data_IF_563120259152
#
_entry.id   IF_563120259152
#
_cell.length_a   1.000
_cell.length_b   1.000
_cell.length_c   1.000
_cell.angle_alpha   90.00
_cell.angle_beta   90.00
_cell.angle_gamma   90.00
#
_symmetry.space_group_name_H-M   'P 1'
#
loop_
_entity.id
_entity.type
_entity.pdbx_description
1 polymer ?
#
# COMPACT_ATOMS: atom_id res chain seq x y z
N UNK A 1 -2.55 16.55 2.19
CA UNK A 1 -0.80 16.80 2.85
C UNK A 1 -0.83 15.94 4.28
N UNK A 2 0.00 16.19 4.46
CA UNK A 2 0.68 15.64 5.61
C UNK A 2 1.19 16.54 7.26
N UNK A 3 1.27 16.57 8.48
CA UNK A 3 1.51 17.40 8.99
C UNK A 3 3.17 17.10 9.45
N UNK A 4 3.88 17.79 9.46
CA UNK A 4 5.48 18.40 9.25
C UNK A 4 6.08 18.77 10.24
N UNK A 5 7.06 18.94 10.31
CA UNK A 5 8.34 19.76 11.20
C UNK A 5 8.02 21.39 10.49
N UNK A 6 8.44 21.50 9.38
CA UNK A 6 7.90 22.87 8.52
C UNK A 6 7.13 22.85 7.91
N UNK A 7 6.65 24.27 7.32
CA UNK A 7 5.39 24.88 6.80
C UNK A 7 5.52 23.60 5.66
N UNK A 8 4.02 23.50 4.98
CA UNK A 8 3.40 23.20 3.76
C UNK A 8 4.19 23.35 2.55
N UNK A 9 4.19 24.67 2.58
CA UNK A 9 5.40 25.20 1.05
C UNK A 9 6.80 24.87 1.27
N UNK A 10 7.21 24.26 2.34
CA UNK A 10 8.57 23.62 1.91
C UNK A 10 8.70 22.63 1.07
N UNK A 11 9.49 22.34 -0.47
CA UNK A 11 9.35 22.04 -1.09
C UNK A 11 9.39 20.37 -1.12
N UNK A 12 10.73 20.47 -0.09
CA UNK A 12 11.19 19.21 0.63
C UNK A 12 9.63 18.16 1.42
N UNK A 13 8.84 18.36 1.35
CA UNK A 13 7.46 17.80 1.91
C UNK A 13 6.64 17.35 1.03
N UNK A 14 6.96 18.01 -0.43
CA UNK A 14 6.06 18.12 -1.70
C UNK A 14 6.67 16.26 -2.30
N UNK A 15 5.76 15.32 -2.60
CA UNK A 15 5.77 14.31 -3.27
C UNK A 15 5.43 14.81 -4.95
N UNK A 16 6.07 15.02 -5.17
CA UNK A 16 6.10 15.52 -7.21
C UNK A 16 5.96 14.19 -8.00
N UNK A 17 5.49 14.50 -8.75
CA UNK A 17 5.00 13.32 -9.91
C UNK A 17 6.76 12.74 -10.41
N UNK A 18 6.72 11.68 -10.74
CA UNK A 18 7.70 11.27 -11.00
C UNK A 18 8.51 10.82 -9.68
N UNK A 19 8.68 11.27 -8.96
CA UNK A 19 9.48 10.62 -7.83
C UNK A 19 9.19 9.33 -6.58
N UNK A 20 8.71 8.52 -7.51
CA UNK A 20 8.20 7.33 -6.92
C UNK A 20 7.32 7.41 -6.34
N UNK A 21 5.83 8.43 -6.26
CA UNK A 21 4.87 8.41 -5.13
C UNK A 21 3.57 8.37 -6.11
N UNK A 22 3.65 8.28 -7.47
CA UNK A 22 2.86 8.49 -8.45
C UNK A 22 1.56 7.63 -8.36
N UNK A 23 1.59 6.33 -7.49
CA UNK A 23 0.97 6.00 -7.28
C UNK A 23 0.13 5.71 -5.40
N UNK A 24 0.53 6.90 -5.33
CA UNK A 24 -0.84 7.12 -3.96
C UNK A 24 -1.17 8.22 -4.37
N UNK A 25 -2.84 8.28 -3.85
CA UNK A 25 -3.57 8.30 -4.69
C UNK A 25 -4.90 9.11 -4.44
N UNK A 26 -5.16 10.07 -4.17
CA UNK A 26 -6.52 10.47 -3.25
C UNK A 26 -7.85 10.06 -3.90
N UNK A 27 -8.74 9.35 -3.00
CA UNK A 27 -9.94 8.78 -2.83
C UNK A 27 -11.16 9.16 -2.48
N UNK A 28 -11.65 9.26 -3.13
CA UNK A 28 -12.96 10.45 -2.52
C UNK A 28 -14.16 9.48 -2.56
N UNK A 29 -15.20 9.69 -1.33
CA UNK A 29 -16.44 9.08 -0.87
C UNK A 29 -17.04 9.51 -0.75
N UNK A 30 -18.25 9.61 -1.23
CA UNK A 30 -19.39 10.39 -0.28
C UNK A 30 -19.48 11.51 -0.02
N UNK A 31 -18.77 12.78 -1.01
CA UNK A 31 -18.16 14.09 -0.43
C UNK A 31 -17.01 13.97 0.60
N UNK A 32 -16.56 13.23 0.86
CA UNK A 32 -15.01 13.12 1.55
C UNK A 32 -14.07 12.87 0.77
N UNK A 33 -12.44 12.65 1.56
CA UNK A 33 -11.84 12.26 0.69
C UNK A 33 -10.80 11.98 1.79
N UNK A 34 -9.93 10.75 1.41
CA UNK A 34 -8.99 9.90 2.27
C UNK A 34 -7.95 9.88 1.10
N UNK A 35 -6.67 9.08 1.45
CA UNK A 35 -5.62 8.77 0.62
C UNK A 35 -5.81 6.71 0.38
N UNK A 36 -4.79 6.68 -0.83
CA UNK A 36 -5.35 4.93 -0.64
C UNK A 36 -3.20 5.13 -1.87
N UNK A 37 -3.23 3.75 -2.06
CA UNK A 37 -1.76 2.91 -2.69
C UNK A 37 -2.49 2.63 -3.68
N UNK A 38 -1.96 2.08 -4.92
CA UNK A 38 -2.07 1.80 -6.41
C UNK A 38 -0.95 -0.13 -5.48
N UNK A 39 -1.83 -1.10 -6.02
CA UNK A 39 -1.00 -1.93 -5.58
C UNK A 39 -0.26 -2.98 -6.78
N UNK A 40 0.42 -3.69 -6.32
CA UNK A 40 1.39 -4.42 -7.83
C UNK A 40 0.54 -4.61 -8.89
N UNK A 41 -0.48 -5.07 -8.69
CA UNK A 41 -1.62 -5.74 -9.55
C UNK A 41 -2.12 -4.57 -10.79
N UNK A 42 -1.96 -3.42 -10.29
CA UNK A 42 -2.36 -2.05 -11.30
C UNK A 42 -3.75 -1.75 -11.81
N UNK A 43 -4.40 -2.55 -10.52
CA UNK A 43 -6.19 -2.38 -10.57
C UNK A 43 -6.82 -2.11 -8.99
N UNK A 44 -5.84 -2.10 -8.20
CA UNK A 44 -6.17 -2.42 -7.10
C UNK A 44 -5.62 -1.27 -6.19
N UNK A 45 -6.60 -0.75 -5.03
CA UNK A 45 -6.24 0.37 -4.41
C UNK A 45 -6.19 0.20 -3.04
N UNK A 46 -5.25 -0.05 -2.34
CA UNK A 46 -5.14 -0.28 -0.99
C UNK A 46 -5.88 1.45 -0.15
N UNK A 47 -6.56 0.87 0.65
CA UNK A 47 -6.79 2.29 1.73
C UNK A 47 -7.91 1.56 3.11
N UNK A 48 -8.62 2.76 3.71
CA UNK A 48 -9.12 2.62 5.20
C UNK A 48 -10.38 2.28 4.93
N UNK A 49 -11.13 1.37 5.67
CA UNK A 49 -12.16 0.83 5.58
C UNK A 49 -13.28 1.85 6.51
N UNK A 50 -12.42 2.89 7.30
CA UNK A 50 -13.91 3.57 7.60
C UNK A 50 -13.93 4.52 6.88
N UNK A 51 -13.33 5.19 5.80
CA UNK A 51 -14.13 5.98 4.39
C UNK A 51 -14.72 5.62 3.82
N UNK A 52 -15.23 4.33 3.93
CA UNK A 52 -16.71 3.30 3.85
C UNK A 52 -18.27 3.04 5.02
N UNK A 53 -17.72 3.61 5.88
CA UNK A 53 -18.41 3.49 7.16
C UNK A 53 -19.66 4.10 6.74
N UNK A 54 -20.06 5.01 6.12
CA UNK A 54 -21.41 5.42 5.54
C UNK A 54 -22.40 4.34 4.37
N UNK A 55 -21.62 3.12 4.45
CA UNK A 55 -21.96 2.43 3.74
C UNK A 55 -22.18 2.54 2.00
N UNK A 56 -20.99 3.29 1.86
CA UNK A 56 -20.37 3.65 0.12
C UNK A 56 -20.06 2.38 -0.41
N UNK A 57 -20.33 1.70 -1.23
CA UNK A 57 -19.67 1.10 -2.38
C UNK A 57 -19.40 1.15 -3.82
N UNK A 58 -19.22 3.20 -3.79
CA UNK A 58 -18.33 2.90 -5.10
C UNK A 58 -17.10 4.97 -4.43
N UNK A 59 -15.92 4.43 -5.08
CA UNK A 59 -15.05 5.63 -4.82
C UNK A 59 -14.91 5.96 -6.39
N UNK A 60 -14.58 7.43 -6.14
CA UNK A 60 -13.75 7.91 -7.38
C UNK A 60 -11.60 7.91 -6.77
N UNK A 61 -11.28 7.42 -7.74
CA UNK A 61 -9.62 7.74 -7.20
C UNK A 61 -8.86 8.71 -8.57
N UNK A 62 -8.14 9.62 -8.08
CA UNK A 62 -7.90 11.00 -8.85
C UNK A 62 -6.39 10.20 -8.26
N UNK A 63 -5.57 10.19 -9.77
CA UNK A 63 -3.50 10.37 -9.96
C UNK A 63 -3.12 11.50 -10.37
N UNK A 64 -2.32 11.35 -9.54
CA UNK A 64 -1.12 12.70 -9.94
C UNK A 64 0.10 12.54 -10.76
N UNK A 65 0.35 11.95 -11.62
CA UNK A 65 1.38 11.38 -12.24
C UNK A 65 2.26 12.38 -13.57
N UNK A 66 3.35 11.48 -13.70
CA UNK A 66 3.95 12.74 -15.09
C UNK A 66 3.19 12.89 -16.38
N UNK A 67 2.30 11.78 -16.60
CA UNK A 67 1.57 12.32 -17.70
C UNK A 67 -0.15 13.20 -17.22
N UNK A 68 0.39 13.91 -16.10
CA UNK A 68 -0.91 14.68 -15.39
C UNK A 68 -1.80 13.87 -14.44
N UNK A 69 -3.06 14.57 -14.35
CA UNK A 69 -3.85 13.96 -13.36
C UNK A 69 -4.55 13.33 -14.30
N UNK A 70 -5.87 12.28 -13.87
CA UNK A 70 -6.28 11.40 -14.27
C UNK A 70 -7.04 11.34 -12.89
N UNK A 71 -8.60 10.90 -13.19
CA UNK A 71 -9.74 10.32 -12.32
C UNK A 71 -10.53 9.54 -12.84
N UNK A 72 -9.91 7.83 -12.16
CA UNK A 72 -10.92 6.93 -12.69
C UNK A 72 -12.06 6.57 -11.19
N UNK A 73 -12.88 5.89 -11.74
CA UNK A 73 -13.75 5.25 -11.01
C UNK A 73 -13.86 3.61 -10.25
N UNK A 74 -14.36 3.31 -9.24
CA UNK A 74 -14.37 1.90 -8.84
C UNK A 74 -15.23 1.14 -9.20
N UNK A 75 -15.11 0.07 -10.03
CA UNK A 75 -15.72 -0.82 -10.76
C UNK A 75 -16.61 -1.76 -8.76
N UNK A 76 -15.40 -2.00 -7.86
CA UNK A 76 -16.03 -2.71 -6.51
C UNK A 76 -15.31 -1.88 -5.58
N UNK A 77 -15.92 -2.15 -4.28
CA UNK A 77 -15.18 -1.79 -2.96
C UNK A 77 -15.09 -3.11 -1.79
N UNK A 78 -14.09 -3.19 -1.51
CA UNK A 78 -14.31 -4.50 -0.81
C UNK A 78 -13.54 -3.94 0.76
N UNK A 79 -14.39 -3.61 1.52
CA UNK A 79 -14.16 -3.53 2.91
C UNK A 79 -14.20 -4.80 3.82
N UNK A 80 -12.62 -4.92 4.71
CA UNK A 80 -12.67 -6.09 5.63
C UNK A 80 -13.69 -6.38 6.25
N UNK A 81 -14.51 -7.73 5.81
CA UNK A 81 -15.61 -8.55 6.78
C UNK A 81 -15.21 -8.55 8.32
N UNK A 82 -13.88 -8.41 8.66
CA UNK A 82 -13.73 -7.89 10.42
C UNK A 82 -13.25 -6.53 10.66
N UNK A 83 -14.00 -5.71 9.90
CA UNK A 83 -13.40 -4.38 10.28
C UNK A 83 -14.44 -3.98 11.71
N UNK A 84 -13.80 -2.99 12.77
CA UNK A 84 -14.19 -3.02 14.09
C UNK A 84 -14.26 -1.00 13.56
N UNK A 85 -15.30 -0.67 14.25
CA UNK A 85 -14.92 0.74 13.89
C UNK A 85 -14.70 1.18 15.52
N UNK A 86 -15.00 0.46 16.40
CA UNK A 86 -15.11 0.90 17.85
C UNK A 86 -13.57 0.83 18.16
N UNK A 87 -12.98 -0.11 17.77
CA UNK A 87 -11.63 -0.62 18.09
C UNK A 87 -10.45 -0.12 17.31
N UNK A 88 -11.26 0.35 16.10
CA UNK A 88 -10.37 0.82 14.54
C UNK A 88 -9.37 -0.51 14.14
N UNK A 89 -9.57 -1.92 14.40
CA UNK A 89 -9.47 -3.09 14.10
C UNK A 89 -9.67 -3.46 12.72
N UNK A 90 -8.76 -4.11 12.01
CA UNK A 90 -8.85 -4.52 10.99
C UNK A 90 -9.30 -3.60 9.57
N UNK A 91 -9.02 -1.93 9.95
CA UNK A 91 -9.18 -0.85 9.10
C UNK A 91 -8.81 -1.09 7.89
N UNK A 92 -9.05 -1.61 6.84
CA UNK A 92 -8.46 -1.68 5.35
C UNK A 92 -10.19 -2.25 4.70
N UNK A 93 -9.84 -1.10 3.50
CA UNK A 93 -10.66 -1.76 2.35
C UNK A 93 -9.62 -1.70 1.44
N UNK A 94 -10.14 -2.12 -0.27
CA UNK A 94 -9.77 -2.55 -1.53
C UNK A 94 -10.44 -1.83 -2.25
N UNK A 95 -10.49 -0.79 -3.16
CA UNK A 95 -11.10 -0.21 -4.25
C UNK A 95 -10.35 -0.80 -5.65
N UNK A 96 -11.60 -1.62 -6.32
CA UNK A 96 -10.95 -2.05 -7.28
C UNK A 96 -10.84 -1.50 -8.90
N UNK A 97 -10.37 -0.82 -9.38
CA UNK A 97 -10.51 0.10 -10.56
C UNK A 97 -11.55 -0.50 -11.27
N UNK A 98 -11.99 0.25 -12.10
CA UNK A 98 -13.02 0.16 -13.15
C UNK A 98 -11.74 0.36 -14.97
N UNK A 99 -11.06 -0.28 -14.56
CA UNK A 99 -9.98 -0.47 -15.68
C UNK A 99 -8.52 -0.29 -14.68
N UNK A 100 -7.43 -0.65 -15.98
CA UNK A 100 -6.01 -0.45 -15.17
C UNK A 100 -5.70 1.45 -14.67
N UNK A 101 -4.95 1.29 -13.69
CA UNK A 101 -4.11 2.68 -12.98
C UNK A 101 -3.58 3.14 -14.53
N UNK A 102 -3.16 4.37 -14.35
CA UNK A 102 -2.56 4.68 -15.13
C UNK A 102 -0.86 4.53 -15.51
N UNK A 103 -0.11 4.39 -17.11
CA UNK A 103 1.16 3.95 -17.10
C UNK A 103 1.95 4.11 -16.57
N UNK A 104 2.04 5.56 -15.89
CA UNK A 104 2.82 6.25 -15.21
C UNK A 104 2.85 6.05 -13.75
N UNK A 105 1.74 5.75 -12.85
CA UNK A 105 1.51 5.23 -11.80
C UNK A 105 2.23 3.80 -11.44
N UNK A 106 3.00 4.50 -9.96
CA UNK A 106 3.60 3.63 -9.61
C UNK A 106 2.94 2.55 -8.78
N UNK A 107 3.22 1.35 -9.39
CA UNK A 107 2.97 -0.30 -8.34
C UNK A 107 3.71 -0.69 -7.75
N UNK A 108 3.11 -0.85 -6.04
CA UNK A 108 3.83 -0.96 -4.97
C UNK A 108 3.53 -2.84 -4.47
N UNK A 109 4.48 -3.05 -4.29
CA UNK A 109 4.68 -4.65 -3.69
C UNK A 109 4.14 -4.44 -2.02
N UNK A 110 3.71 -5.20 -1.42
CA UNK A 110 3.53 -5.60 -0.08
C UNK A 110 4.87 -5.48 0.55
N UNK A 111 5.10 -4.63 1.85
CA UNK A 111 6.17 -5.58 2.55
C UNK A 111 5.67 -6.50 3.75
N UNK A 112 6.22 -7.71 3.65
CA UNK A 112 5.96 -8.95 3.83
C UNK A 112 6.31 -9.73 4.94
N UNK A 113 7.47 -8.75 5.79
CA UNK A 113 8.36 -9.05 6.67
C UNK A 113 7.64 -8.29 7.91
N UNK A 114 7.73 -9.08 9.42
CA UNK A 114 6.74 -8.63 10.35
C UNK A 114 8.25 -8.36 11.45
N UNK A 115 8.99 -6.84 10.70
CA UNK A 115 10.23 -6.80 11.55
C UNK A 115 10.00 -5.10 11.56
N UNK A 116 8.93 -4.40 11.52
CA UNK A 116 8.20 -2.94 11.02
C UNK A 116 8.95 -2.41 12.11
N UNK A 117 8.76 -2.97 13.42
CA UNK A 117 9.50 -1.81 14.46
C UNK A 117 10.41 -1.14 14.92
N UNK A 118 11.12 -0.65 14.91
CA UNK A 118 12.24 0.60 14.75
C UNK A 118 12.58 0.99 13.93
N UNK A 119 11.96 0.62 12.51
CA UNK A 119 12.58 1.03 11.15
C UNK A 119 11.54 2.01 10.72
N UNK A 120 12.55 3.31 10.12
CA UNK A 120 12.16 4.50 9.34
C UNK A 120 11.00 4.57 8.20
N UNK A 121 10.07 5.19 8.10
CA UNK A 121 9.38 4.78 7.09
C UNK A 121 9.24 6.06 6.40
N UNK A 122 8.50 6.45 5.18
CA UNK A 122 7.92 7.44 4.42
C UNK A 122 6.40 7.26 4.07
N UNK A 123 6.00 8.27 4.83
CA UNK A 123 4.48 8.61 4.72
C UNK A 123 4.26 9.23 3.65
N UNK A 124 3.15 9.30 3.50
CA UNK A 124 2.62 9.96 1.44
C UNK A 124 1.35 10.20 1.88
N UNK A 125 0.72 10.96 1.66
CA UNK A 125 -0.72 11.01 1.56
C UNK A 125 -1.07 12.98 1.21
N UNK A 126 -2.49 13.29 1.09
CA UNK A 126 -3.54 14.19 0.45
C UNK A 126 -4.11 14.81 1.79
N UNK A 127 -3.81 14.39 3.06
CA UNK A 127 -4.57 15.23 4.39
C UNK A 127 -4.61 17.01 4.14
N UNK A 128 -4.86 17.30 5.33
CA UNK A 128 -4.94 18.44 6.07
C UNK A 128 -3.19 19.25 6.10
N UNK A 129 -2.85 20.01 5.75
CA UNK A 129 -1.90 20.89 6.02
C UNK A 129 -1.83 21.19 7.01
N UNK A 130 -0.43 20.45 7.84
CA UNK A 130 -0.26 21.05 9.21
C UNK A 130 1.40 21.24 9.41
N UNK A 131 1.74 21.67 11.01
CA UNK A 131 3.17 21.33 11.59
C UNK A 131 2.84 20.93 12.65
N UNK A 132 3.81 20.50 13.54
CA UNK A 132 3.63 19.74 15.11
C UNK A 132 3.70 21.12 15.72
N UNK A 133 4.14 21.90 15.74
CA UNK A 133 4.12 23.21 16.34
C UNK A 133 2.37 23.86 16.85
N UNK A 134 1.76 23.47 15.13
CA UNK A 134 0.17 24.62 15.70
C UNK A 134 -0.62 23.38 15.04
N UNK A 135 -0.36 22.28 14.63
CA UNK A 135 -1.26 21.14 14.30
C UNK A 135 -1.96 21.68 12.78
N UNK A 136 -3.21 20.97 12.33
CA UNK A 136 -3.57 20.91 11.11
C UNK A 136 -3.88 22.18 10.92
N UNK A 137 -4.04 22.40 9.53
CA UNK A 137 -5.37 23.48 9.38
C UNK A 137 -6.48 23.56 8.81
N UNK A 138 -7.32 23.35 9.40
CA UNK A 138 -8.71 22.87 8.92
C UNK A 138 -9.31 23.88 8.10
N UNK A 139 -9.15 25.35 8.60
CA UNK A 139 -9.67 26.46 7.60
C UNK A 139 -8.43 26.14 6.13
N UNK A 140 -7.50 25.75 5.82
CA UNK A 140 -7.90 25.22 4.51
C UNK A 140 -8.58 24.66 4.07
N UNK A 141 -8.96 25.95 2.42
CA UNK A 141 -9.85 25.75 1.43
C UNK A 141 -9.13 25.41 -0.05
N UNK A 142 -7.94 25.06 -0.02
CA UNK A 142 -7.09 24.71 -1.36
C UNK A 142 -7.14 23.24 -1.45
N UNK A 143 -6.61 22.79 -3.12
CA UNK A 143 -6.62 21.68 -3.65
C UNK A 143 -5.70 20.82 -2.92
N UNK A 144 -6.00 19.75 -2.15
CA UNK A 144 -5.27 18.69 -1.44
C UNK A 144 -4.23 18.64 -2.67
N UNK A 145 -3.27 18.64 -1.64
CA UNK A 145 -1.59 18.14 -2.36
C UNK A 145 -1.12 17.01 -2.02
N UNK A 146 -0.25 16.64 -2.64
CA UNK A 146 0.13 14.91 -2.61
C UNK A 146 1.83 15.64 -1.37
N UNK A 147 1.77 15.20 -0.41
CA UNK A 147 2.96 15.15 0.60
C UNK A 147 3.71 14.18 1.40
N UNK A 148 4.33 14.38 1.47
CA UNK A 148 5.51 12.90 2.08
C UNK A 148 6.11 13.75 3.31
N UNK A 149 6.61 12.45 4.73
CA UNK A 149 7.60 13.06 5.80
C UNK A 149 7.44 11.74 5.84
N UNK A 150 8.48 11.33 7.13
CA UNK A 150 9.53 10.56 7.54
C UNK A 150 9.01 10.53 9.02
N UNK A 151 8.52 8.96 9.52
CA UNK A 151 9.09 9.01 10.78
C UNK A 151 9.03 7.03 10.95
N UNK A 152 9.19 6.95 12.39
CA UNK A 152 9.51 5.76 12.88
C UNK A 152 8.48 4.86 13.39
N UNK A 153 8.38 3.37 13.31
CA UNK A 153 7.20 2.63 14.17
C UNK A 153 8.23 2.17 15.23
N UNK A 154 7.70 2.54 16.42
CA UNK A 154 7.99 2.81 17.71
C UNK A 154 7.46 1.74 18.54
N UNK A 155 6.51 1.04 18.14
CA UNK A 155 5.75 -0.32 18.92
C UNK A 155 4.34 -0.54 18.03
N UNK A 156 3.83 -1.80 18.41
CA UNK A 156 2.39 -1.96 18.47
C UNK A 156 1.42 -1.77 19.27
N UNK A 157 0.06 -1.04 19.31
CA UNK A 157 -0.72 -0.65 19.50
C UNK A 157 -1.30 -1.53 20.82
N UNK A 158 -0.99 -2.80 20.61
CA UNK A 158 -1.51 -3.12 22.06
C UNK A 158 -0.26 -3.42 22.76
N UNK A 159 0.47 -2.96 22.68
CA UNK A 159 1.51 -2.80 23.62
C UNK A 159 1.15 -1.42 24.67
N UNK A 160 0.82 -0.74 24.00
CA UNK A 160 0.18 0.84 24.60
C UNK A 160 -1.11 0.57 25.29
N UNK A 161 -1.97 -0.20 24.80
CA UNK A 161 -3.10 -0.50 25.62
C UNK A 161 -2.49 -1.42 27.00
N UNK A 162 -1.61 -2.48 27.38
CA UNK A 162 -1.32 -3.16 27.80
C UNK A 162 -0.81 -2.15 29.13
N UNK A 163 -0.19 -1.45 28.99
CA UNK A 163 0.42 -0.02 29.57
C UNK A 163 -0.58 0.73 30.38
N UNK A 164 -1.38 1.45 29.32
CA UNK A 164 -2.37 2.58 29.54
C UNK A 164 -3.87 2.08 30.02
N UNK A 165 -4.37 0.62 30.08
CA UNK A 165 -5.61 -0.20 30.66
C UNK A 165 -6.84 0.78 30.03
N UNK A 166 -7.42 1.10 30.96
CA UNK A 166 -8.58 1.79 30.47
C UNK A 166 -8.50 3.37 30.17
N UNK A 167 -7.08 3.74 30.01
CA UNK A 167 -7.36 5.18 29.48
C UNK A 167 -6.85 5.15 28.28
N UNK A 168 -6.93 3.82 27.80
CA UNK A 168 -7.26 3.85 26.23
C UNK A 168 -8.49 3.06 26.09
N UNK A 169 -9.78 3.92 25.91
CA UNK A 169 -11.02 3.35 25.25
C UNK A 169 -11.16 2.37 24.61
N UNK A 170 -9.93 1.91 23.26
CA UNK A 170 -10.18 1.24 22.54
C UNK A 170 -9.43 0.19 22.69
N UNK A 171 -9.70 -1.14 21.71
CA UNK A 171 -8.88 -2.48 21.82
C UNK A 171 -8.29 -2.86 20.57
N UNK A 172 -6.67 -2.78 20.44
CA UNK A 172 -6.49 -2.71 18.91
C UNK A 172 -5.88 -4.40 19.18
N UNK A 173 -6.34 -5.03 18.25
CA UNK A 173 -5.54 -6.42 17.85
C UNK A 173 -4.06 -6.36 17.83
N UNK A 174 -3.54 -7.14 18.71
CA UNK A 174 -2.27 -7.27 19.02
C UNK A 174 -1.81 -7.81 17.87
N UNK A 175 -0.08 -7.11 17.86
CA UNK A 175 0.48 -7.55 16.12
C UNK A 175 -0.10 -7.18 15.18
N UNK A 176 -1.34 -6.15 15.08
CA UNK A 176 -1.99 -5.78 13.70
C UNK A 176 -2.06 -4.07 13.59
N UNK A 177 -1.61 -3.28 14.47
CA UNK A 177 -1.75 -1.62 14.21
C UNK A 177 -0.39 -1.63 14.84
N UNK A 178 0.55 -0.97 13.98
CA UNK A 178 2.06 0.09 14.02
C UNK A 178 1.41 1.42 15.10
N UNK A 179 2.20 2.09 15.96
CA UNK A 179 2.14 3.17 15.88
C UNK A 179 3.53 3.86 15.94
N UNK A 180 3.58 5.54 16.24
CA UNK A 180 4.56 6.27 16.00
C UNK A 180 4.25 7.68 17.18
N UNK A 181 4.94 8.32 17.51
CA UNK A 181 4.64 9.48 17.44
C UNK A 181 5.02 10.81 16.77
N UNK A 182 4.80 11.87 17.47
CA UNK A 182 4.89 13.18 16.33
C UNK A 182 5.44 13.73 17.20
N UNK A 183 7.28 13.58 17.01
CA UNK A 183 8.59 14.20 17.85
C UNK A 183 9.00 15.79 17.75
N UNK A 184 9.55 16.50 18.44
CA UNK A 184 9.65 17.92 18.18
C UNK A 184 11.90 17.79 18.86
N UNK A 185 12.30 16.30 18.58
CA UNK A 185 13.69 16.36 19.22
C UNK A 185 13.74 16.53 20.62
N UNK A 186 12.74 16.86 21.68
CA UNK A 186 12.72 17.15 23.16
C UNK A 186 12.23 15.34 23.29
N UNK A 187 12.11 15.73 24.71
CA UNK A 187 11.91 14.22 25.62
C UNK A 187 10.41 14.94 26.19
N UNK A 188 9.94 15.85 26.02
CA UNK A 188 8.16 16.25 26.76
C UNK A 188 7.84 15.84 25.41
N UNK A 189 7.86 15.90 24.15
CA UNK A 189 6.69 15.59 23.18
C UNK A 189 7.28 14.21 22.65
N UNK A 190 7.88 13.51 23.22
CA UNK A 190 8.08 11.75 23.01
C UNK A 190 6.87 11.46 23.98
N UNK A 191 5.88 10.72 22.92
CA UNK A 191 5.08 10.51 23.68
C UNK A 191 4.98 9.12 24.25
N UNK A 192 5.32 8.53 22.57
CA UNK A 192 5.69 6.84 23.45
C UNK A 192 7.03 6.47 23.89
N UNK A 193 8.00 7.10 24.36
CA UNK A 193 8.83 7.41 25.27
C UNK A 193 9.05 7.31 26.47
N UNK A 194 7.68 8.55 26.71
CA UNK A 194 6.96 8.65 28.00
C UNK A 194 6.06 7.99 28.64
N UNK A 195 5.31 7.07 27.96
CA UNK A 195 4.21 6.46 28.20
C UNK A 195 4.70 4.54 27.92
N UNK A 196 5.38 4.52 27.35
CA UNK A 196 5.55 2.83 27.43
C UNK A 196 7.08 2.76 26.80
N UNK A 197 8.15 4.02 27.85
CA UNK A 197 9.61 3.94 27.11
C UNK A 197 9.63 3.28 25.85
N UNK A 198 9.50 3.73 24.81
CA UNK A 198 9.77 2.84 23.58
C UNK A 198 9.71 4.19 22.29
N UNK A 199 10.40 4.28 21.37
CA UNK A 199 10.91 5.12 20.34
C UNK A 199 12.11 5.96 20.91
N UNK A 200 11.94 6.72 19.76
CA UNK A 200 13.29 7.89 19.57
C UNK A 200 12.57 9.18 20.25
N UNK A 201 13.33 10.25 19.93
CA UNK A 201 13.09 11.71 20.17
C UNK A 201 12.36 12.33 19.07
N UNK A 202 13.07 11.49 17.72
CA UNK A 202 12.51 12.14 16.06
C UNK A 202 13.43 12.00 14.92
N UNK A 203 13.17 12.67 13.81
CA UNK A 203 13.85 12.44 12.88
C UNK A 203 14.38 13.80 12.65
N UNK A 204 14.12 14.55 13.01
CA UNK A 204 14.25 16.11 13.55
C UNK A 204 13.34 16.90 12.09
N UNK A 205 14.12 17.46 11.06
CA UNK A 205 13.17 18.10 10.12
C UNK A 205 12.54 17.60 9.20
N UNK A 206 13.09 16.47 9.16
CA UNK A 206 12.20 14.68 8.26
C UNK A 206 11.14 13.88 8.63
N UNK A 207 10.39 14.61 10.34
CA UNK A 207 9.21 13.93 11.05
C UNK A 207 8.39 14.48 10.33
N UNK A 208 7.14 13.69 10.57
CA UNK A 208 5.77 13.86 10.17
C UNK A 208 4.87 13.01 10.62
N UNK A 209 3.32 13.10 10.41
CA UNK A 209 2.55 12.51 11.48
C UNK A 209 1.24 12.76 10.37
N UNK A 210 0.25 11.88 9.83
CA UNK A 210 -0.71 11.60 9.38
C UNK A 210 -1.75 13.26 9.95
N UNK A 211 -2.09 13.05 8.95
CA UNK A 211 -3.45 14.67 9.15
C UNK A 211 -5.04 13.96 8.53
N UNK A 212 -5.78 14.72 8.94
CA UNK A 212 -6.92 14.88 8.17
C UNK A 212 -7.18 14.62 7.46
N UNK A 213 -7.41 13.40 5.73
CA UNK A 213 -7.58 13.19 4.39
C UNK A 213 -6.46 12.36 4.15
N UNK A 214 -5.13 12.31 5.59
CA UNK A 214 -4.02 10.70 4.73
C UNK A 214 -4.51 9.35 5.09
N UNK A 215 -6.25 9.43 5.52
CA UNK A 215 -6.81 8.63 6.00
C UNK A 215 -7.18 7.48 4.82
N UNK A 216 -6.04 5.88 5.08
CA UNK A 216 -5.67 5.00 4.00
C UNK A 216 -4.46 5.18 3.33
N UNK A 217 -3.42 6.38 3.88
CA UNK A 217 -2.06 6.55 2.76
C UNK A 217 -1.38 5.56 3.30
N UNK A 218 -0.17 5.62 2.43
CA UNK A 218 0.80 4.40 2.67
C UNK A 218 1.87 4.90 3.86
N UNK A 219 2.27 3.71 4.40
CA UNK A 219 3.64 4.11 5.17
C UNK A 219 4.98 3.07 4.34
N UNK A 220 5.70 3.29 3.90
CA UNK A 220 6.67 3.06 2.69
C UNK A 220 7.91 2.27 3.76
N UNK A 221 8.35 1.14 3.75
CA UNK A 221 9.58 0.92 3.78
C UNK A 221 10.09 0.24 2.69
N UNK A 222 11.58 0.54 2.51
CA UNK A 222 12.08 0.52 1.29
C UNK A 222 11.30 0.12 -0.07
N UNK A 223 10.14 1.51 -0.70
CA UNK A 223 9.42 1.57 -1.59
C UNK A 223 8.39 0.51 -1.46
N UNK A 224 8.18 -0.24 -0.41
CA UNK A 224 6.88 -1.51 -0.02
C UNK A 224 5.92 -1.18 0.79
N UNK A 225 4.42 -1.46 0.52
CA UNK A 225 3.67 -0.80 1.59
C UNK A 225 3.69 -1.52 3.13
N UNK A 226 3.86 -1.16 4.15
CA UNK A 226 4.67 -1.60 5.75
C UNK A 226 2.86 -1.21 5.95
N UNK A 227 2.45 0.33 5.96
CA UNK A 227 1.07 0.06 7.07
C UNK A 227 0.19 1.20 6.27
N UNK A 228 -1.16 0.74 6.55
CA UNK A 228 -2.22 1.96 5.92
C UNK A 228 -2.67 2.96 7.19
N UNK A 229 -2.66 4.26 7.08
CA UNK A 229 -3.03 5.04 8.12
C UNK A 229 -4.25 4.96 8.00
N UNK A 230 -4.51 4.98 9.58
CA UNK A 230 -5.90 4.45 9.90
C UNK A 230 -6.89 5.94 11.39
N UNK A 231 -5.59 6.10 12.19
CA UNK A 231 -5.98 7.17 13.03
C UNK A 231 -4.82 7.73 13.64
N UNK A 232 -5.24 9.34 14.55
CA UNK A 232 -4.37 9.90 15.82
C UNK A 232 -5.25 9.97 16.73
N UNK A 233 -4.28 9.69 17.54
CA UNK A 233 -4.88 10.24 18.86
C UNK A 233 -3.90 11.12 19.92
N UNK A 234 -4.44 11.66 21.11
CA UNK A 234 -3.73 12.22 22.08
C UNK A 234 -4.01 11.58 23.29
N UNK A 235 -2.99 11.45 24.05
CA UNK A 235 -3.08 9.99 25.23
C UNK A 235 -2.04 10.53 26.43
N UNK A 236 -2.56 10.66 27.33
CA UNK A 236 -1.71 11.27 28.54
C UNK A 236 -2.21 9.65 29.65
N UNK A 237 -1.13 10.37 30.57
CA UNK A 237 -1.39 9.15 31.67
C UNK A 237 -0.62 9.74 32.93
N UNK A 238 -1.43 9.89 34.49
CA UNK A 238 -0.96 10.83 35.76
C UNK A 238 -0.50 12.09 35.15
N UNK A 239 0.50 12.41 35.56
CA UNK A 239 1.55 13.73 35.02
C UNK A 239 1.95 13.62 33.95
N UNK A 240 1.85 12.43 32.88
CA UNK A 240 2.50 12.23 31.77
C UNK A 240 1.16 13.04 30.60
N UNK A 241 1.77 14.45 30.03
CA UNK A 241 1.24 14.51 28.93
C UNK A 241 2.31 15.41 27.90
N UNK A 242 1.79 14.38 26.58
CA UNK A 242 3.25 14.61 25.59
C UNK A 242 2.56 16.08 24.84
N UNK A 243 1.20 15.66 24.73
CA UNK A 243 0.99 16.67 23.62
C UNK A 243 0.41 17.90 23.61
N UNK A 244 1.38 19.05 22.65
CA UNK A 244 1.24 20.35 22.99
C UNK A 244 0.10 21.41 23.55
N UNK A 245 -0.95 20.61 22.79
CA UNK A 245 -2.26 21.42 23.04
C UNK A 245 -3.55 20.76 23.46
N UNK A 246 -3.42 19.71 23.46
CA UNK A 246 -4.07 18.47 24.38
C UNK A 246 -5.26 18.53 23.29
N UNK A 247 -4.98 18.61 21.93
CA UNK A 247 -6.19 18.44 21.02
C UNK A 247 -5.95 17.68 20.14
N UNK A 248 -6.69 16.87 19.69
CA UNK A 248 -6.27 15.73 18.78
C UNK A 248 -6.30 16.45 16.99
N UNK A 249 -5.12 17.26 16.68
CA UNK A 249 -4.85 17.64 15.63
C UNK A 249 -3.42 17.75 14.66
N UNK A 250 -2.82 16.66 15.24
CA UNK A 250 -1.83 16.30 14.16
C UNK A 250 -0.55 16.69 14.34
N UNK A 251 -0.59 17.49 16.27
CA UNK A 251 0.54 18.12 16.35
C UNK A 251 1.56 17.35 17.11
N UNK A 252 2.73 18.09 17.61
CA UNK A 252 3.25 17.24 18.42
C UNK A 252 3.58 16.69 19.97
N UNK A 253 3.77 15.26 20.14
CA UNK A 253 3.07 14.51 21.35
C UNK A 253 2.09 14.08 20.95
N UNK A 254 1.92 13.85 20.03
CA UNK A 254 0.24 13.04 19.33
C UNK A 254 0.66 11.98 18.97
N UNK A 255 -0.17 10.43 18.92
CA UNK A 255 0.47 9.23 18.45
C UNK A 255 -0.11 9.15 16.87
N UNK A 256 0.41 9.31 15.94
CA UNK A 256 -0.36 8.02 14.84
C UNK A 256 -0.18 6.33 14.63
N UNK A 257 -1.36 5.47 14.17
CA UNK A 257 -1.38 4.76 13.98
C UNK A 257 -1.79 3.66 12.60
N UNK A 258 -1.00 2.75 11.93
CA UNK A 258 -1.51 2.22 10.54
C UNK A 258 -2.02 0.86 11.41
N UNK A 259 -2.48 0.40 10.29
CA UNK A 259 -2.87 -1.43 10.05
C UNK A 259 -1.54 -1.60 9.33
N UNK A 260 -1.13 -2.55 9.85
CA UNK A 260 0.05 -3.57 9.81
C UNK A 260 -0.06 -3.95 8.47
N UNK A 261 0.19 -3.66 7.36
CA UNK A 261 0.25 -5.05 6.14
C UNK A 261 0.76 -6.03 6.01
N UNK A 262 1.67 -6.22 6.62
CA UNK A 262 2.27 -7.93 6.96
C UNK A 262 1.26 -8.48 8.01
N UNK A 263 0.92 -8.11 8.69
CA UNK A 263 -0.67 -8.99 9.49
C UNK A 263 -1.92 -9.27 8.06
N UNK A 264 -2.14 -8.23 7.20
CA UNK A 264 -3.19 -8.52 6.79
C UNK A 264 -2.38 -9.40 5.20
N UNK A 265 -1.37 -9.58 4.86
CA UNK A 265 -1.28 -10.07 3.45
C UNK A 265 -1.68 -11.13 3.38
N UNK A 266 -2.58 -11.98 3.67
CA UNK A 266 -2.63 -13.08 3.11
C UNK A 266 -4.17 -12.68 2.69
N UNK A 267 -4.77 -11.76 3.40
CA UNK A 267 -6.06 -11.53 3.00
C UNK A 267 -6.31 -10.48 1.80
N UNK A 268 -5.52 -9.39 1.92
CA UNK A 268 -5.12 -8.62 0.50
C UNK A 268 -4.68 -9.60 -0.35
N UNK A 269 -3.97 -10.09 -0.32
CA UNK A 269 -3.36 -11.25 -1.52
C UNK A 269 -4.47 -12.07 -2.18
N UNK A 270 -5.14 -12.91 -1.32
CA UNK A 270 -6.28 -13.22 -1.55
C UNK A 270 -7.42 -13.17 -2.49
N UNK A 271 -7.77 -11.46 -1.78
CA UNK A 271 -8.39 -10.63 -2.60
C UNK A 271 -8.06 -10.15 -3.64
N UNK A 272 -7.09 -10.40 -3.91
CA UNK A 272 -6.78 -9.58 -5.23
C UNK A 272 -6.90 -11.05 -5.77
N UNK A 273 -6.31 -11.84 -5.58
CA UNK A 273 -6.35 -13.07 -7.00
C UNK A 273 -7.68 -13.45 -6.92
N UNK A 274 -9.04 -13.49 -6.14
CA UNK A 274 -10.51 -14.08 -6.03
C UNK A 274 -11.06 -12.58 -7.42
N UNK A 275 -10.59 -11.69 -7.49
CA UNK A 275 -10.87 -10.41 -8.41
C UNK A 275 -10.10 -10.49 -9.51
N UNK A 276 -8.93 -11.26 -10.12
CA UNK A 276 -8.36 -11.09 -11.46
C UNK A 276 -9.77 -11.67 -12.56
N UNK A 277 -10.11 -11.13 -13.48
CA UNK A 277 -10.91 -11.27 -14.65
C UNK A 277 -9.96 -12.31 -15.53
N UNK A 278 -10.89 -13.57 -15.72
CA UNK A 278 -10.05 -14.95 -16.90
C UNK A 278 -8.50 -15.62 -15.98
N UNK A 279 -8.20 -15.15 -15.09
CA UNK A 279 -7.40 -15.78 -14.55
C UNK A 279 -7.35 -17.11 -14.18
N UNK A 280 -6.12 -18.14 -14.92
CA UNK A 280 -6.39 -19.18 -15.37
C UNK A 280 -6.28 -19.82 -13.54
N UNK A 281 -7.21 -20.87 -13.30
CA UNK A 281 -6.95 -21.91 -12.34
C UNK A 281 -6.64 -23.22 -12.27
N UNK A 282 -6.15 -23.64 -13.27
CA UNK A 282 -5.25 -25.00 -13.81
C UNK A 282 -4.23 -24.73 -15.06
N UNK A 283 -3.41 -25.44 -15.17
CA UNK A 283 -2.38 -25.10 -15.86
C UNK A 283 -2.67 -25.60 -17.46
N UNK A 284 -4.12 -25.85 -17.55
CA UNK A 284 -4.49 -25.98 -18.84
C UNK A 284 -5.12 -25.06 -19.65
N UNK A 285 -5.90 -24.36 -18.70
CA UNK A 285 -5.76 -22.99 -18.89
C UNK A 285 -5.04 -21.69 -19.10
N UNK A 286 -4.30 -22.09 -18.95
CA UNK A 286 -3.04 -20.83 -19.06
C UNK A 286 -2.64 -20.55 -20.95
N UNK A 287 -3.37 -19.26 -20.93
CA UNK A 287 -2.71 -19.10 -22.52
C UNK A 287 -1.60 -18.45 -22.46
N UNK A 288 -0.97 -19.15 -23.65
CA UNK A 288 0.71 -18.77 -24.05
C UNK A 288 0.77 -18.18 -24.67
N UNK A 289 -0.35 -16.96 -25.34
CA UNK A 289 -0.34 -15.77 -26.21
C UNK A 289 -1.56 -14.96 -26.04
N UNK A 290 -1.00 -13.93 -26.24
CA UNK A 290 -2.51 -12.96 -25.61
C UNK A 290 -2.29 -11.71 -26.55
N UNK A 291 -3.28 -11.73 -26.90
CA UNK A 291 -3.46 -10.42 -28.17
C UNK A 291 -4.08 -8.89 -27.38
N UNK A 292 -2.85 -8.00 -27.85
CA UNK A 292 -2.40 -6.72 -27.21
C UNK A 292 -3.60 -5.82 -26.99
N UNK A 293 -4.52 -5.89 -27.94
CA UNK A 293 -5.46 -5.35 -28.53
C UNK A 293 -5.03 -3.86 -29.06
N UNK A 294 -5.76 -2.84 -29.55
CA UNK A 294 -5.43 -1.56 -30.24
C UNK A 294 -5.40 -0.50 -28.76
N UNK A 295 -5.37 -0.46 -27.87
CA UNK A 295 -5.28 0.29 -26.88
C UNK A 295 -5.85 -0.25 -25.90
N UNK A 296 -5.16 0.27 -24.39
CA UNK A 296 -5.29 -0.20 -23.20
C UNK A 296 -5.03 -0.96 -22.34
N UNK A 297 -4.96 -2.02 -21.71
CA UNK A 297 -4.60 -2.63 -20.86
C UNK A 297 -5.20 -4.21 -21.08
N UNK A 298 -4.19 -5.25 -21.15
CA UNK A 298 -4.93 -6.67 -20.99
C UNK A 298 -3.87 -7.39 -20.00
N UNK A 299 -4.27 -8.07 -19.13
CA UNK A 299 -3.61 -9.19 -18.18
C UNK A 299 -3.42 -10.09 -19.00
N UNK A 300 -2.01 -10.65 -18.75
CA UNK A 300 -1.39 -12.10 -19.23
C UNK A 300 -0.65 -12.65 -17.88
N UNK A 301 -1.33 -14.13 -17.62
CA UNK A 301 -0.96 -14.50 -16.65
C UNK A 301 0.00 -15.19 -16.41
N UNK A 302 0.78 -15.77 -15.70
CA UNK A 302 1.61 -17.08 -15.69
C UNK A 302 1.34 -17.49 -13.97
N UNK A 303 0.77 -18.82 -14.07
CA UNK A 303 0.47 -19.92 -13.41
C UNK A 303 1.98 -20.82 -12.53
N UNK A 304 1.92 -20.32 -11.39
CA UNK A 304 2.88 -21.13 -10.74
C UNK A 304 2.03 -22.49 -9.29
N UNK A 305 2.19 -23.62 -9.65
CA UNK A 305 2.18 -24.50 -9.43
C UNK A 305 3.30 -25.35 -7.92
N UNK A 306 2.60 -25.91 -6.99
CA UNK A 306 3.71 -26.30 -5.62
C UNK A 306 2.78 -27.82 -6.27
N UNK A 307 3.40 -28.62 -6.80
CA UNK A 307 3.24 -30.19 -6.30
C UNK A 307 4.08 -31.00 -5.03
N UNK A 308 4.53 -30.25 -4.36
CA UNK A 308 5.38 -30.90 -3.06
C UNK A 308 4.12 -31.11 -1.84
N UNK A 309 4.84 -31.94 -0.76
CA UNK A 309 4.26 -31.65 0.37
C UNK A 309 4.77 -30.21 0.82
N UNK A 310 3.59 -29.54 1.80
CA UNK A 310 4.19 -28.81 2.87
C UNK A 310 4.73 -29.76 4.02
N UNK A 311 5.80 -29.16 4.58
CA UNK A 311 6.10 -30.35 5.74
C UNK A 311 5.38 -29.63 7.18
N UNK A 312 4.49 -28.83 7.17
CA UNK A 312 3.60 -28.73 8.03
C UNK A 312 2.16 -27.94 7.55
N UNK A 313 1.27 -28.07 8.03
CA UNK A 313 -0.06 -27.31 7.67
C UNK A 313 -0.30 -25.57 7.07
N UNK A 314 0.66 -25.09 8.46
CA UNK A 314 0.30 -23.49 8.03
C UNK A 314 1.65 -23.35 7.44
N UNK A 315 2.58 -23.69 6.98
CA UNK A 315 3.94 -23.44 6.37
C UNK A 315 3.25 -22.42 5.50
N UNK A 316 4.00 -21.48 5.08
CA UNK A 316 4.06 -20.54 4.02
C UNK A 316 4.93 -21.16 2.96
N UNK A 317 4.96 -20.74 1.58
CA UNK A 317 5.67 -20.97 0.43
C UNK A 317 5.93 -19.61 0.06
N UNK A 318 6.81 -19.33 -0.30
CA UNK A 318 7.74 -18.60 -1.43
C UNK A 318 8.21 -18.42 -2.47
N UNK A 319 7.98 -17.64 -3.19
CA UNK A 319 8.97 -17.07 -4.46
C UNK A 319 9.46 -15.79 -4.75
N UNK A 320 10.67 -15.28 -5.27
CA UNK A 320 10.80 -13.97 -6.11
C UNK A 320 10.42 -13.98 -7.38
N UNK A 321 9.86 -12.98 -7.83
CA UNK A 321 9.41 -13.14 -9.54
C UNK A 321 10.45 -11.72 -10.13
N UNK A 322 10.05 -11.45 -11.50
CA UNK A 322 10.74 -10.14 -12.35
C UNK A 322 10.53 -10.93 -13.61
N UNK A 323 10.08 -10.05 -14.21
CA UNK A 323 9.85 -10.03 -15.58
C UNK A 323 11.12 -9.74 -16.59
N UNK A 324 11.31 -10.23 -17.81
CA UNK A 324 12.71 -9.81 -18.33
C UNK A 324 12.44 -9.77 -19.55
N UNK A 325 12.64 -8.82 -20.35
CA UNK A 325 12.33 -8.71 -21.74
C UNK A 325 13.35 -9.47 -22.63
N UNK A 326 12.05 -10.36 -24.17
CA UNK A 326 12.84 -10.95 -25.14
C UNK A 326 12.61 -9.89 -26.40
N UNK A 327 11.98 -10.09 -26.92
CA UNK A 327 11.64 -9.07 -28.81
C UNK A 327 10.96 -7.84 -27.58
N UNK A 328 9.44 -8.20 -26.85
CA UNK A 328 9.03 -7.26 -26.57
C UNK A 328 10.03 -6.44 -25.10
N UNK A 329 9.09 -5.25 -24.85
CA UNK A 329 10.01 -4.16 -24.33
C UNK A 329 9.45 -3.60 -22.94
N UNK A 330 9.89 -3.68 -21.75
CA UNK A 330 9.60 -3.29 -20.90
C UNK A 330 9.14 -1.60 -20.65
N UNK A 331 7.62 -1.42 -20.56
CA UNK A 331 7.75 0.29 -20.79
C UNK A 331 6.93 0.65 -22.09
N UNK A 332 7.19 -0.14 -23.29
CA UNK A 332 6.65 -0.50 -24.50
C UNK A 332 4.92 -1.00 -24.79
N UNK A 333 5.48 -2.80 -24.33
CA UNK A 333 4.56 -3.54 -24.51
C UNK A 333 4.06 -4.23 -23.80
N UNK A 334 5.17 -3.99 -22.40
CA UNK A 334 4.05 -4.54 -20.93
C UNK A 334 4.66 -3.73 -20.09
N UNK A 335 4.54 -3.73 -18.46
CA UNK A 335 4.59 -3.32 -17.65
C UNK A 335 5.64 -4.26 -16.81
N UNK A 336 6.70 -3.78 -16.50
CA UNK A 336 7.54 -4.33 -15.80
C UNK A 336 7.25 -5.05 -14.31
N UNK A 337 7.28 -6.07 -13.67
CA UNK A 337 6.65 -6.53 -12.33
C UNK A 337 7.87 -7.13 -11.90
N UNK A 338 8.13 -6.95 -10.59
CA UNK A 338 8.87 -7.41 -9.70
C UNK A 338 8.01 -7.62 -8.02
N UNK A 339 8.22 -8.98 -7.50
CA UNK A 339 8.06 -8.89 -6.57
C UNK A 339 8.15 -10.48 -5.75
N UNK A 340 7.35 -10.77 -4.61
CA UNK A 340 7.43 -11.97 -3.74
C UNK A 340 5.82 -12.29 -3.96
N UNK A 341 6.02 -13.73 -4.72
CA UNK A 341 4.53 -14.78 -4.71
C UNK A 341 4.48 -15.42 -3.02
N UNK A 342 3.43 -15.30 -2.10
CA UNK A 342 3.29 -16.13 -1.27
C UNK A 342 2.26 -17.37 -1.25
N UNK A 343 2.45 -18.62 -1.53
CA UNK A 343 1.08 -19.45 -1.30
C UNK A 343 0.64 -20.00 -0.04
N UNK A 344 -0.25 -19.62 0.74
CA UNK A 344 -1.38 -19.33 2.15
C UNK A 344 -1.13 -21.39 2.43
N UNK A 345 -1.55 -21.52 3.14
CA UNK A 345 -1.76 -22.78 3.69
C UNK A 345 -2.25 -23.53 3.17
N UNK A 346 -3.78 -22.64 2.72
CA UNK A 346 -4.77 -23.49 2.08
C UNK A 346 -4.45 -23.32 0.20
N UNK A 347 -3.59 -22.91 -0.07
CA UNK A 347 -2.90 -22.83 -1.59
C UNK A 347 -1.96 -23.33 -2.01
N UNK A 348 -2.14 -24.29 -3.25
CA UNK A 348 -1.21 -25.14 -3.89
C UNK A 348 -0.59 -24.35 -5.17
N UNK A 349 -1.61 -23.08 -5.62
CA UNK A 349 -1.32 -22.54 -6.88
C UNK A 349 -1.69 -20.95 -6.73
N UNK A 350 -0.78 -20.19 -7.80
CA UNK A 350 -1.57 -18.80 -7.50
C UNK A 350 -0.49 -18.20 -8.99
N UNK A 351 -1.42 -17.08 -9.11
CA UNK A 351 -1.11 -16.77 -10.74
C UNK A 351 -0.57 -15.06 -10.72
N UNK A 352 0.26 -14.83 -11.38
CA UNK A 352 1.36 -13.57 -11.20
C UNK A 352 0.86 -12.77 -12.43
N UNK A 353 -0.18 -11.64 -12.15
CA UNK A 353 -0.77 -10.92 -13.22
C UNK A 353 0.76 -9.87 -14.25
N UNK A 354 0.43 -10.03 -15.42
CA UNK A 354 1.84 -8.81 -16.40
C UNK A 354 0.31 -8.01 -17.04
N UNK A 355 0.44 -6.69 -17.05
CA UNK A 355 -0.01 -5.89 -17.75
C UNK A 355 0.53 -6.04 -19.27
N UNK A 356 0.02 -5.86 -20.37
CA UNK A 356 -0.05 -5.83 -21.33
C UNK A 356 -0.48 -4.54 -22.09
N UNK A 357 0.43 -4.04 -22.75
CA UNK A 357 -0.45 -2.44 -23.10
C UNK A 357 -0.09 -2.71 -25.23
N UNK A 358 -2.25 -2.15 -24.84
CA UNK A 358 -2.41 -2.50 -26.27
C UNK A 358 -2.10 -0.81 -27.48
N UNK A 359 -1.87 -0.87 -28.21
CA UNK A 359 -1.96 0.17 -29.18
C UNK A 359 -2.16 0.11 -30.65
N UNK A 360 -1.63 0.62 -31.78
CA UNK A 360 -1.80 1.01 -32.76
C UNK A 360 -0.89 0.74 -33.87
N UNK A 361 0.33 -0.19 -33.40
CA UNK A 361 1.88 -0.04 -34.07
C UNK A 361 1.98 -1.15 -34.64
N UNK A 362 1.42 -1.44 -36.34
CA UNK A 362 1.98 -2.67 -36.50
C UNK A 362 3.02 -3.25 -36.31
N UNK A 363 3.28 -4.14 -35.79
CA UNK A 363 4.21 -4.90 -35.01
C UNK A 363 4.45 -6.39 -35.64
N UNK A 364 5.85 -7.14 -35.63
CA UNK A 364 5.92 -8.82 -35.35
C UNK A 364 4.83 -8.65 -34.11
N UNK A 365 4.39 -10.51 -33.64
CA UNK A 365 4.39 -10.90 -32.27
C UNK A 365 5.37 -10.68 -31.65
N UNK A 366 6.23 -10.80 -30.31
CA UNK A 366 6.66 -10.51 -29.40
C UNK A 366 7.00 -11.56 -28.35
N UNK A 367 7.96 -11.54 -27.80
CA UNK A 367 7.92 -12.31 -26.75
C UNK A 367 8.64 -11.52 -25.38
N UNK A 368 7.96 -11.90 -24.33
CA UNK A 368 8.79 -11.90 -22.93
C UNK A 368 8.77 -12.57 -21.91
N UNK A 369 9.56 -12.65 -20.53
CA UNK A 369 9.55 -13.58 -19.71
C UNK A 369 9.43 -13.26 -18.59
N UNK A 370 9.03 -14.31 -17.70
CA UNK A 370 8.71 -14.57 -16.21
C UNK A 370 10.11 -15.33 -15.53
N UNK A 371 11.18 -14.66 -15.20
CA UNK A 371 11.90 -15.68 -14.05
C UNK A 371 11.39 -15.87 -12.52
N UNK A 372 11.48 -16.68 -12.00
CA UNK A 372 10.53 -17.00 -10.60
C UNK A 372 12.11 -17.69 -10.15
N UNK A 373 12.61 -16.80 -8.67
CA UNK A 373 13.62 -17.59 -7.97
C UNK A 373 13.03 -17.48 -6.33
N UNK A 374 14.34 -18.08 -5.82
CA UNK A 374 14.69 -18.31 -4.38
C UNK A 374 13.69 -18.67 -3.62
N UNK A 375 13.01 -19.96 -4.00
CA UNK A 375 11.68 -20.40 -3.12
C UNK A 375 12.10 -20.93 -1.92
N UNK A 376 11.05 -20.26 -0.88
CA UNK A 376 10.94 -20.98 0.04
C UNK A 376 10.36 -21.75 0.93
N UNK A 377 10.45 -22.68 1.56
CA UNK A 377 9.36 -23.90 1.79
C UNK A 377 9.23 -24.80 1.24
N UNK A 378 9.83 -24.67 -0.64
CA UNK A 378 9.84 -25.78 -1.29
C UNK A 378 11.04 -25.50 -2.14
N UNK A 379 11.35 -26.23 -3.40
CA UNK A 379 12.49 -26.09 -4.04
C UNK A 379 12.05 -26.11 -5.44
N UNK A 380 13.01 -26.03 -6.58
CA UNK A 380 13.20 -26.21 -8.12
C UNK A 380 13.67 -27.35 -8.46
N UNK A 381 13.70 -28.60 -7.43
CA UNK A 381 14.81 -29.19 -7.83
C UNK A 381 16.04 -29.10 -8.17
N UNK A 382 16.77 -29.01 -8.85
CA UNK A 382 18.08 -28.98 -8.91
C UNK A 382 18.42 -27.85 -10.45
N UNK A 383 17.47 -26.80 -10.53
CA UNK A 383 17.41 -25.68 -11.46
C UNK A 383 17.28 -24.53 -10.53
N UNK A 384 17.75 -23.19 -10.27
CA UNK A 384 18.21 -22.09 -9.36
C UNK A 384 16.93 -20.99 -10.07
N UNK A 385 16.32 -21.09 -10.99
CA UNK A 385 15.46 -20.59 -11.64
C UNK A 385 15.00 -21.17 -12.56
N UNK A 386 12.74 -20.59 -12.24
CA UNK A 386 11.59 -21.55 -13.17
C UNK A 386 11.73 -19.93 -14.37
N UNK A 387 11.48 -20.04 -15.92
CA UNK A 387 11.56 -19.24 -17.02
C UNK A 387 10.36 -19.68 -16.91
N UNK A 388 8.93 -18.82 -17.43
CA UNK A 388 7.93 -18.71 -17.63
C UNK A 388 7.88 -17.66 -19.52
N UNK A 389 7.36 -18.33 -20.46
CA UNK A 389 7.81 -17.21 -21.26
C UNK A 389 5.93 -17.09 -21.87
N UNK A 390 5.92 -15.48 -22.39
CA UNK A 390 4.51 -15.50 -22.86
C UNK A 390 4.46 -14.45 -24.35
N UNK A 391 3.92 -14.81 -25.64
CA UNK A 391 3.85 -14.07 -26.85
C UNK A 391 2.75 -13.06 -26.27
N UNK A 392 3.21 -11.84 -27.38
CA UNK A 392 2.23 -10.82 -27.25
C UNK A 392 1.86 -10.64 -28.70
N UNK A 393 0.43 -11.08 -28.79
CA UNK A 393 0.28 -11.38 -30.51
C UNK A 393 -0.16 -9.65 -30.53
N UNK A 394 0.56 -9.28 -31.88
CA UNK A 394 -0.16 -8.10 -32.36
C UNK A 394 -1.26 -8.09 -33.47
N UNK A 395 -2.50 -7.34 -32.67
CA UNK A 395 -3.34 -7.07 -33.59
C UNK A 395 -3.67 -6.05 -35.15
N UNK A 396 -2.55 -5.85 -34.66
CA UNK A 396 -2.59 -4.32 -35.95
C UNK A 396 -2.61 -4.38 -37.43
N UNK A 397 -2.51 -4.06 -38.15
CA UNK A 397 -2.43 -4.17 -39.60
C UNK A 397 -1.36 -2.99 -40.09
N UNK A 398 -0.56 -3.37 -41.35
CA UNK A 398 0.06 -2.43 -42.03
C UNK A 398 -0.43 -2.04 -43.03
N UNK A 399 -1.08 -0.38 -42.91
CA UNK A 399 -1.83 -0.21 -43.94
C UNK A 399 -0.87 0.44 -45.49
#
# INVERSE_FOLDING_TARGET
>A
MVSTVTPYTDTRNRALANEGYDGVVMVSVAGYYGTGVLLYNGQAILTAAHLFSNGSTSATVKFETSAGAQTLTSSKVMVMSSYDAANTNNDLAIVWLNGHAPLTANRYELYRSSDEIGKTFALVGYGQPGTGSSGESLAYSGTPIRQKASNQFDADASTLKATLGPTMNWTPLAGTQLIADFDNGTTAQNALGRLINAGSTGLGSAEGSISEGDSGGPAFINGKVAGIASYITSLSQGSVHPDIDNSVNASYGEIAAWQRVSAYQQAIDQTLRANYVSAPTKASEVKLAVTEGNSGIVDAYFLLEFTGVRSNPTQLLSVDYTTRDGTAKAGEDYIAVKGTLVLYPNENQAVIPVEILGDRIPEADETFFLDVSNPVGGSFGNVLVLTGMRTIVNDDVFV
#
